data_IF_585613829840
#
_entry.id   IF_585613829840
#
_cell.length_a   1.000
_cell.length_b   1.000
_cell.length_c   1.000
_cell.angle_alpha   90.00
_cell.angle_beta   90.00
_cell.angle_gamma   90.00
#
_symmetry.space_group_name_H-M   'P 1'
#
loop_
_entity.id
_entity.type
_entity.pdbx_description
1 polymer ?
#
# COMPACT_ATOMS: atom_id res chain seq x y z
N UNK A 1 26.63 -22.45 47.78
CA UNK A 1 24.98 -23.03 48.06
C UNK A 1 24.34 -21.92 47.06
N UNK A 2 23.76 -22.79 45.95
CA UNK A 2 23.15 -21.32 44.96
C UNK A 2 21.40 -21.58 45.34
N UNK A 3 21.02 -20.26 45.68
CA UNK A 3 19.76 -20.29 46.12
C UNK A 3 18.94 -20.48 44.90
N UNK A 4 18.23 -21.54 45.03
CA UNK A 4 17.13 -21.94 43.77
C UNK A 4 15.90 -21.07 44.34
N UNK A 5 15.95 -20.19 43.70
CA UNK A 5 14.29 -19.29 43.19
C UNK A 5 13.39 -19.84 42.82
N UNK A 6 12.35 -19.96 43.85
CA UNK A 6 10.71 -20.68 43.11
C UNK A 6 10.31 -20.77 41.98
N UNK A 7 10.60 -21.45 41.02
CA UNK A 7 10.29 -21.67 39.70
C UNK A 7 8.55 -21.32 40.01
N UNK A 8 7.90 -19.81 39.50
CA UNK A 8 6.83 -19.44 39.33
C UNK A 8 5.95 -20.66 38.16
N UNK A 9 5.09 -21.48 38.78
CA UNK A 9 4.12 -22.32 37.96
C UNK A 9 3.43 -21.51 36.82
N UNK A 10 3.16 -22.06 35.19
CA UNK A 10 2.41 -21.25 34.11
C UNK A 10 0.83 -20.74 34.20
N UNK A 11 0.51 -21.86 34.93
CA UNK A 11 -0.76 -21.64 36.15
C UNK A 11 -1.01 -19.81 36.67
N UNK A 12 -0.19 -19.63 37.73
CA UNK A 12 0.21 -18.65 38.46
C UNK A 12 0.70 -17.29 37.44
N UNK A 13 1.76 -17.13 36.47
CA UNK A 13 1.88 -16.72 35.38
C UNK A 13 0.70 -16.11 34.64
N UNK A 14 -0.37 -17.09 34.41
CA UNK A 14 -1.57 -17.16 33.50
C UNK A 14 -2.47 -16.03 34.16
N UNK A 15 -3.03 -16.27 35.81
CA UNK A 15 -3.90 -15.83 36.88
C UNK A 15 -3.29 -14.35 36.69
N UNK A 16 -2.06 -13.88 37.18
CA UNK A 16 -1.30 -12.71 37.45
C UNK A 16 -1.21 -12.13 35.81
N UNK A 17 -1.08 -12.64 34.90
CA UNK A 17 -1.02 -11.69 33.44
C UNK A 17 -2.80 -11.60 33.10
N UNK A 18 -3.70 -12.33 33.76
CA UNK A 18 -5.04 -11.86 33.45
C UNK A 18 -5.54 -10.84 34.68
N UNK A 19 -5.12 -10.77 35.87
CA UNK A 19 -5.30 -9.52 36.48
C UNK A 19 -4.37 -8.81 36.80
N UNK A 20 -3.45 -8.45 36.08
CA UNK A 20 -3.10 -7.24 35.27
C UNK A 20 -3.48 -6.52 34.29
N UNK A 21 -4.44 -7.36 33.62
CA UNK A 21 -4.99 -7.00 31.98
C UNK A 21 -6.23 -6.56 32.80
N UNK A 22 -6.82 -7.21 33.63
CA UNK A 22 -8.24 -6.61 34.31
C UNK A 22 -8.11 -5.16 35.20
N UNK A 23 -6.97 -5.03 36.10
CA UNK A 23 -6.62 -3.78 36.38
C UNK A 23 -6.42 -2.92 35.57
N UNK A 24 -5.26 -2.72 34.32
CA UNK A 24 -5.53 -2.10 33.33
C UNK A 24 -6.41 -1.69 32.77
N UNK A 25 -7.37 -2.24 32.42
CA UNK A 25 -8.66 -2.00 32.03
C UNK A 25 -9.59 -1.54 32.40
N UNK A 26 -9.51 -1.38 34.09
CA UNK A 26 -10.14 -0.84 35.04
C UNK A 26 -9.94 0.85 35.16
N UNK A 27 -8.78 1.12 34.35
CA UNK A 27 -8.16 2.73 35.00
C UNK A 27 -7.98 3.36 33.48
N UNK A 28 -8.31 2.47 32.33
CA UNK A 28 -8.58 2.92 30.70
C UNK A 28 -9.94 3.72 30.90
N UNK A 29 -9.95 5.28 30.61
CA UNK A 29 -11.14 5.69 30.45
C UNK A 29 -11.99 4.82 29.83
N UNK A 30 -13.38 4.95 30.23
CA UNK A 30 -14.50 4.50 29.18
C UNK A 30 -14.56 4.98 27.84
N UNK A 31 -13.75 4.32 26.87
CA UNK A 31 -13.92 5.16 25.42
C UNK A 31 -15.27 4.93 24.86
N UNK A 32 -15.72 6.36 24.76
CA UNK A 32 -17.25 6.33 23.99
C UNK A 32 -16.94 4.89 22.63
N UNK A 33 -17.84 4.17 22.78
CA UNK A 33 -18.07 3.69 21.47
C UNK A 33 -17.67 3.87 20.24
N UNK A 34 -16.17 3.29 19.97
CA UNK A 34 -15.98 3.84 18.94
C UNK A 34 -17.15 3.79 17.62
N UNK A 35 -16.63 4.97 16.67
CA UNK A 35 -18.09 4.50 15.82
C UNK A 35 -17.99 3.54 15.22
N UNK A 36 -18.84 2.59 14.63
CA UNK A 36 -18.55 1.40 14.18
C UNK A 36 -17.28 1.81 12.46
N UNK A 37 -15.84 1.49 12.84
CA UNK A 37 -15.08 1.44 11.84
C UNK A 37 -15.68 0.84 10.74
N UNK A 38 -16.00 1.62 9.63
CA UNK A 38 -16.48 1.32 8.47
C UNK A 38 -14.95 0.73 7.59
N UNK A 39 -14.62 -0.31 7.72
CA UNK A 39 -13.56 -1.09 6.79
C UNK A 39 -13.69 -0.42 5.19
N UNK A 40 -12.56 0.55 5.16
CA UNK A 40 -12.52 0.92 3.25
C UNK A 40 -12.44 -0.56 2.58
N UNK A 41 -13.21 -1.03 1.77
CA UNK A 41 -13.26 -2.28 0.79
C UNK A 41 -12.73 -1.92 -0.31
N UNK A 42 -12.09 -2.53 -0.83
CA UNK A 42 -11.68 -1.74 -2.70
C UNK A 42 -13.37 -2.18 -2.79
N UNK A 43 -13.52 -0.86 -3.89
CA UNK A 43 -14.57 -0.93 -5.20
C UNK A 43 -14.40 -1.21 -6.08
N UNK A 44 -14.76 -1.96 -7.46
CA UNK A 44 -14.93 -2.35 -9.03
C UNK A 44 -15.00 -1.10 -9.67
N UNK A 45 -14.49 -0.80 -10.70
CA UNK A 45 -14.29 0.25 -11.66
C UNK A 45 -16.05 0.00 -11.86
N UNK A 46 -16.55 1.31 -12.79
CA UNK A 46 -17.41 0.92 -13.84
C UNK A 46 -17.65 0.03 -14.49
N UNK A 47 -18.29 -0.08 -15.76
CA UNK A 47 -18.44 -1.00 -16.83
C UNK A 47 -17.50 -0.48 -17.58
N UNK A 48 -16.39 -1.17 -18.51
CA UNK A 48 -15.19 -0.95 -19.82
C UNK A 48 -14.34 -0.11 -19.14
N UNK A 49 -14.72 0.03 -17.90
CA UNK A 49 -13.08 0.85 -17.14
C UNK A 49 -12.20 -0.28 -16.62
N UNK A 50 -11.33 0.15 -16.38
CA UNK A 50 -10.17 -1.04 -15.54
C UNK A 50 -9.86 0.23 -14.45
N UNK A 51 -9.54 -0.91 -13.36
CA UNK A 51 -8.93 0.13 -11.89
C UNK A 51 -7.44 -0.34 -11.74
N UNK A 52 -6.05 0.14 -12.05
CA UNK A 52 -5.05 0.04 -11.31
C UNK A 52 -4.89 0.67 -10.33
N UNK A 53 -4.56 -0.13 -9.09
CA UNK A 53 -3.99 -0.08 -8.07
C UNK A 53 -2.91 -0.44 -8.19
N UNK A 54 -1.97 0.91 -7.34
CA UNK A 54 -0.61 0.68 -7.32
C UNK A 54 0.07 1.30 -5.34
N UNK A 55 1.14 0.33 -5.37
CA UNK A 55 1.64 0.75 -3.68
C UNK A 55 3.45 0.42 -4.06
N UNK A 56 4.19 1.21 -3.21
CA UNK A 56 5.41 0.68 -2.94
C UNK A 56 5.99 0.97 -1.50
N UNK A 57 6.86 -0.01 -1.38
CA UNK A 57 7.21 0.17 -0.06
C UNK A 57 9.01 -0.26 0.16
N UNK A 58 9.48 0.23 1.21
CA UNK A 58 11.24 0.48 1.82
C UNK A 58 11.30 -0.82 2.53
N UNK A 59 12.38 -1.47 2.13
CA UNK A 59 12.73 -2.81 3.12
C UNK A 59 14.28 -2.40 3.08
N UNK A 60 14.49 -1.78 4.49
CA UNK A 60 15.83 -1.12 4.91
C UNK A 60 16.51 -2.21 5.30
N UNK A 61 16.01 -3.66 5.53
CA UNK A 61 16.81 -4.41 5.96
C UNK A 61 17.57 -5.32 4.76
N UNK A 62 17.12 -5.29 4.01
CA UNK A 62 17.27 -6.10 2.21
C UNK A 62 17.81 -4.87 1.32
N UNK A 63 17.90 -3.75 1.75
CA UNK A 63 18.55 -2.32 1.00
C UNK A 63 18.04 -2.20 0.05
N UNK A 64 16.67 -2.19 0.23
CA UNK A 64 15.61 -2.53 -1.58
C UNK A 64 14.31 -1.34 -1.34
N UNK A 65 13.66 -0.73 -2.38
CA UNK A 65 12.28 -0.66 -2.42
C UNK A 65 11.74 -2.04 -3.12
N UNK A 66 10.53 -1.81 -3.48
CA UNK A 66 9.51 -2.87 -4.31
C UNK A 66 8.20 -1.86 -4.49
N UNK A 67 7.71 -2.72 -5.75
CA UNK A 67 6.91 -1.95 -6.59
C UNK A 67 5.88 -3.11 -6.46
N UNK A 68 4.23 -2.63 -6.30
CA UNK A 68 3.41 -3.52 -6.83
C UNK A 68 2.21 -3.12 -7.78
N UNK A 69 1.94 -3.31 -8.61
CA UNK A 69 0.69 -2.82 -9.60
C UNK A 69 -0.28 -4.26 -10.15
N UNK A 70 -1.38 -3.57 -9.69
CA UNK A 70 -2.41 -4.81 -9.86
C UNK A 70 -3.63 -3.53 -11.32
N UNK A 71 -3.71 -4.60 -11.84
CA UNK A 71 -5.39 -3.50 -12.99
C UNK A 71 -6.10 -5.00 -12.94
N UNK A 72 -7.41 -4.48 -12.20
CA UNK A 72 -8.82 -5.13 -12.81
C UNK A 72 -9.37 -4.63 -13.07
N UNK A 73 -10.87 -5.40 -13.44
CA UNK A 73 -11.79 -5.27 -14.15
C UNK A 73 -12.93 -4.90 -13.22
N UNK A 74 -14.31 -4.52 -13.52
CA UNK A 74 -15.62 -4.14 -13.13
C UNK A 74 -15.96 -5.61 -12.04
N UNK A 75 -15.85 -6.67 -12.44
CA UNK A 75 -15.80 -7.91 -12.02
C UNK A 75 -15.22 -8.09 -10.52
N UNK A 76 -13.53 -7.26 -10.39
CA UNK A 76 -12.66 -7.37 -9.87
C UNK A 76 -11.54 -8.63 -10.22
N UNK A 77 -11.73 -9.09 -11.42
CA UNK A 77 -10.58 -9.84 -11.86
C UNK A 77 -9.45 -9.40 -12.42
N UNK A 78 -8.41 -10.06 -12.22
CA UNK A 78 -7.42 -9.52 -12.25
C UNK A 78 -7.36 -9.87 -13.95
N UNK A 79 -6.43 -8.21 -14.94
CA UNK A 79 -6.21 -8.58 -15.76
C UNK A 79 -4.57 -8.69 -16.17
N UNK A 80 -3.85 -8.04 -15.53
CA UNK A 80 -2.54 -7.66 -15.50
C UNK A 80 -1.78 -7.64 -13.68
N UNK A 81 -0.27 -8.00 -13.34
CA UNK A 81 -0.22 -8.04 -12.16
C UNK A 81 1.31 -7.06 -12.44
N UNK A 82 2.09 -6.83 -11.32
CA UNK A 82 3.31 -6.99 -11.15
C UNK A 82 3.98 -6.44 -9.99
N UNK A 83 4.96 -7.15 -9.49
CA UNK A 83 5.77 -7.47 -8.73
C UNK A 83 7.09 -6.68 -8.76
N UNK A 84 8.09 -6.12 -8.73
CA UNK A 84 8.91 -5.61 -8.92
C UNK A 84 10.19 -5.22 -7.66
N UNK A 85 10.93 -5.43 -7.51
CA UNK A 85 12.29 -5.49 -6.76
C UNK A 85 13.67 -4.29 -7.35
N UNK A 86 13.46 -2.97 -6.31
CA UNK A 86 14.04 -1.97 -6.45
C UNK A 86 15.60 -2.17 -6.06
N UNK A 87 16.77 -2.07 -6.43
CA UNK A 87 17.94 -2.53 -6.00
C UNK A 87 18.49 -1.16 -4.91
N UNK A 88 17.68 -0.49 -4.59
CA UNK A 88 17.93 1.19 -3.85
C UNK A 88 16.97 1.11 -2.46
N UNK A 89 17.33 1.71 -2.03
CA UNK A 89 16.15 2.41 -0.90
C UNK A 89 16.37 4.11 -1.38
N UNK A 90 14.86 4.46 -1.65
CA UNK A 90 14.35 5.82 -1.94
C UNK A 90 13.57 6.30 -0.38
N UNK A 91 13.45 7.35 -0.82
CA UNK A 91 12.45 8.04 0.00
C UNK A 91 11.06 7.53 -0.03
N UNK A 92 10.19 7.29 0.98
CA UNK A 92 8.65 7.09 1.19
C UNK A 92 7.98 7.69 0.03
N UNK A 93 8.02 8.57 -0.24
CA UNK A 93 7.19 10.15 -0.84
C UNK A 93 8.11 9.61 -2.60
N UNK A 94 9.07 9.53 -2.92
CA UNK A 94 9.98 8.86 -3.96
C UNK A 94 9.33 7.47 -4.34
N UNK A 95 9.10 6.40 -3.83
CA UNK A 95 8.59 5.61 -4.43
C UNK A 95 7.95 5.43 -4.40
N UNK A 96 6.72 5.74 -4.00
CA UNK A 96 5.38 6.18 -4.33
C UNK A 96 5.01 7.00 -5.88
N UNK A 97 5.35 7.65 -6.14
CA UNK A 97 5.42 8.63 -7.04
C UNK A 97 6.54 7.84 -8.11
N UNK A 98 7.43 7.16 -8.20
CA UNK A 98 7.64 6.25 -9.00
C UNK A 98 7.02 4.96 -9.58
N UNK A 99 6.24 4.30 -8.03
CA UNK A 99 5.46 3.73 -8.91
C UNK A 99 4.44 3.70 -9.20
N UNK A 100 3.61 5.00 -9.25
CA UNK A 100 2.64 5.82 -9.94
C UNK A 100 3.52 5.72 -11.70
N UNK A 101 4.32 6.04 -11.53
CA UNK A 101 4.97 5.96 -13.30
C UNK A 101 5.18 4.81 -13.69
N UNK A 102 5.41 4.03 -12.93
CA UNK A 102 5.39 2.57 -13.36
C UNK A 102 4.27 1.70 -13.72
N UNK A 103 3.50 2.32 -12.90
CA UNK A 103 1.89 1.35 -12.96
C UNK A 103 1.14 2.47 -14.02
N UNK A 104 1.68 3.34 -14.55
CA UNK A 104 0.57 3.94 -16.31
C UNK A 104 1.62 3.21 -17.11
N UNK A 105 2.69 3.12 -16.72
CA UNK A 105 3.84 2.42 -18.15
C UNK A 105 3.24 1.09 -18.33
N UNK A 106 3.50 0.27 -17.02
CA UNK A 106 2.79 -1.36 -17.13
C UNK A 106 1.25 -1.53 -17.57
N UNK A 107 0.57 -0.10 -17.46
CA UNK A 107 -0.62 -0.64 -17.72
C UNK A 107 -1.12 -0.64 -19.74
N UNK A 108 -0.15 0.75 -19.72
CA UNK A 108 -0.03 0.97 -21.10
C UNK A 108 0.67 0.03 -21.80
N UNK A 109 1.94 -1.03 -21.52
CA UNK A 109 2.54 -2.07 -21.76
C UNK A 109 0.99 -3.35 -21.82
N UNK A 110 0.67 -3.81 -21.20
CA UNK A 110 -0.90 -4.54 -21.46
C UNK A 110 -1.98 -4.15 -21.86
N UNK A 111 -1.84 -2.66 -23.39
CA UNK A 111 -2.99 -2.24 -23.82
C UNK A 111 -4.20 -1.53 -23.37
N UNK A 112 -4.05 -0.48 -22.02
CA UNK A 112 -4.89 -0.28 -21.28
C UNK A 112 -5.22 1.16 -21.83
N UNK A 113 -6.01 1.73 -21.97
CA UNK A 113 -6.40 3.17 -22.49
C UNK A 113 -7.55 3.82 -21.51
N UNK A 114 -8.51 3.09 -20.70
CA UNK A 114 -9.61 3.57 -19.81
C UNK A 114 -9.44 3.00 -18.35
N UNK A 115 -8.68 3.67 -17.39
CA UNK A 115 -8.26 3.24 -16.11
C UNK A 115 -8.90 4.64 -15.51
N UNK A 116 -8.96 4.04 -13.92
CA UNK A 116 -8.66 4.88 -12.65
C UNK A 116 -7.94 4.34 -12.23
N UNK A 117 -6.64 5.43 -11.76
CA UNK A 117 -5.55 5.62 -11.02
C UNK A 117 -5.65 5.35 -9.49
N UNK A 118 -5.65 4.19 -9.31
CA UNK A 118 -5.70 4.53 -6.99
C UNK A 118 -4.60 3.84 -6.40
N UNK A 119 -4.62 4.83 -5.51
CA UNK A 119 -3.11 4.42 -4.66
C UNK A 119 -3.27 4.98 -2.97
N UNK A 120 -2.87 5.00 -2.43
CA UNK A 120 -2.82 5.05 -0.91
C UNK A 120 -2.49 6.41 -0.49
N UNK A 121 -1.43 6.91 -1.00
CA UNK A 121 -0.80 7.86 -1.10
C UNK A 121 -1.28 9.21 -1.28
N UNK A 122 -2.30 9.68 -0.44
CA UNK A 122 -2.77 11.23 -0.59
C UNK A 122 -1.96 12.12 -1.25
N UNK A 123 -0.79 12.07 -0.98
CA UNK A 123 -0.01 13.13 -1.54
C UNK A 123 0.26 13.19 -3.17
N UNK A 124 0.97 12.00 -3.59
CA UNK A 124 0.87 11.30 -4.97
C UNK A 124 -0.36 11.69 -5.63
N UNK A 125 -1.33 11.48 -5.16
CA UNK A 125 -2.59 10.97 -5.98
C UNK A 125 -3.05 12.65 -6.34
N UNK A 126 -2.96 13.65 -5.04
CA UNK A 126 -3.25 14.70 -5.36
C UNK A 126 -2.57 15.75 -6.19
N UNK A 127 -1.05 15.15 -6.52
CA UNK A 127 -0.03 16.06 -6.87
C UNK A 127 -0.30 15.32 -8.62
N UNK A 128 -0.77 14.32 -9.00
CA UNK A 128 -1.03 13.67 -10.16
C UNK A 128 -2.35 14.60 -10.51
N UNK A 129 -3.19 14.63 -9.99
CA UNK A 129 -4.91 14.66 -9.70
C UNK A 129 -4.79 16.76 -10.38
N UNK A 130 -3.82 17.73 -9.36
CA UNK A 130 -3.57 19.21 -9.98
C UNK A 130 -2.91 19.21 -10.86
N UNK A 131 -1.82 18.51 -11.20
CA UNK A 131 -1.01 18.75 -12.10
C UNK A 131 -0.07 20.14 -11.03
N UNK A 132 0.24 19.95 -10.21
CA UNK A 132 1.03 20.67 -9.35
C UNK A 132 2.16 19.80 -9.04
N UNK A 133 3.29 20.35 -9.68
CA UNK A 133 4.70 19.59 -9.91
C UNK A 133 5.18 20.13 -8.47
N UNK A 134 5.14 21.15 -7.77
CA UNK A 134 5.65 22.05 -7.33
C UNK A 134 6.91 22.30 -6.80
N UNK A 135 8.11 22.35 -5.82
CA UNK A 135 9.36 22.35 -5.67
C UNK A 135 10.03 21.25 -4.72
N UNK A 136 8.91 20.43 -4.64
CA UNK A 136 9.09 18.89 -3.68
C UNK A 136 10.17 18.22 -4.74
N UNK A 137 11.31 17.40 -4.06
CA UNK A 137 12.17 16.53 -4.42
C UNK A 137 11.39 15.62 -5.12
N UNK A 138 9.96 15.12 -5.12
CA UNK A 138 9.22 13.84 -5.74
C UNK A 138 8.79 14.51 -7.33
N UNK A 139 8.79 15.69 -7.54
CA UNK A 139 7.92 16.50 -8.63
C UNK A 139 8.59 16.04 -10.23
N UNK A 140 9.94 15.95 -10.01
CA UNK A 140 10.10 15.01 -11.42
C UNK A 140 10.17 14.22 -11.64
N UNK A 141 9.72 13.31 -10.33
CA UNK A 141 8.64 11.62 -10.67
C UNK A 141 7.20 11.91 -10.83
N UNK A 142 6.77 13.00 -10.24
CA UNK A 142 5.32 13.30 -10.76
C UNK A 142 5.47 13.84 -12.14
N UNK A 143 6.81 14.50 -12.91
CA UNK A 143 6.17 15.03 -14.34
C UNK A 143 6.82 13.61 -15.34
N UNK A 144 7.73 12.68 -14.72
CA UNK A 144 7.50 11.75 -15.58
C UNK A 144 6.09 10.64 -15.86
N UNK A 145 5.23 10.65 -14.47
CA UNK A 145 4.12 10.10 -14.53
C UNK A 145 3.27 10.85 -15.50
N UNK A 146 3.17 11.79 -15.68
CA UNK A 146 2.49 12.59 -16.56
C UNK A 146 2.40 12.34 -17.88
N UNK A 147 4.08 11.83 -18.64
CA UNK A 147 4.57 11.60 -19.92
C UNK A 147 3.64 10.11 -20.42
N UNK A 148 3.54 9.39 -19.15
CA UNK A 148 2.51 8.42 -19.15
C UNK A 148 0.95 8.39 -19.54
N UNK A 149 0.55 9.76 -19.04
CA UNK A 149 -1.49 10.11 -18.85
C UNK A 149 -1.57 10.60 -20.17
N UNK A 150 -1.02 10.67 -21.11
CA UNK A 150 -1.26 10.91 -22.22
C UNK A 150 -1.75 9.38 -23.71
N UNK A 151 -1.21 8.41 -22.57
CA UNK A 151 -1.59 7.34 -23.46
C UNK A 151 -3.18 6.73 -23.34
N UNK A 152 -3.28 7.85 -22.25
CA UNK A 152 -4.90 7.26 -21.86
C UNK A 152 -6.24 8.25 -22.01
N UNK A 153 -6.88 7.93 -22.74
CA UNK A 153 -7.93 8.37 -23.20
C UNK A 153 -8.95 9.17 -22.02
N UNK A 154 -9.03 8.04 -21.16
CA UNK A 154 -9.82 8.25 -19.64
C UNK A 154 -8.97 7.74 -18.45
N UNK A 155 -9.12 9.01 -17.73
CA UNK A 155 -7.45 8.41 -16.50
C UNK A 155 -7.79 9.05 -15.11
N UNK A 156 -8.89 9.38 -14.71
CA UNK A 156 -9.42 9.80 -13.36
C UNK A 156 -8.55 9.25 -12.35
N UNK A 157 -8.17 10.08 -11.61
CA UNK A 157 -7.43 9.85 -10.35
C UNK A 157 -7.86 9.33 -8.81
N UNK A 158 -7.86 8.19 -8.25
CA UNK A 158 -8.35 8.26 -6.78
C UNK A 158 -7.88 7.70 -5.71
N UNK A 159 -7.87 8.35 -4.30
CA UNK A 159 -7.25 7.88 -3.32
C UNK A 159 -8.07 6.73 -2.63
N UNK A 160 -7.26 5.43 -2.47
CA UNK A 160 -7.97 4.79 -1.10
C UNK A 160 -7.07 4.69 0.07
N UNK A 161 -7.76 4.30 0.48
CA UNK A 161 -6.67 3.45 2.48
C UNK A 161 -6.41 2.27 2.00
N UNK A 162 -4.82 2.09 2.84
CA UNK A 162 -4.22 0.48 3.07
C UNK A 162 -5.64 -0.51 2.42
N UNK A 163 -6.26 -0.47 3.41
CA UNK A 163 -7.54 -1.31 3.31
C UNK A 163 -7.94 -1.63 2.13
N UNK A 164 -7.83 -1.16 1.45
CA UNK A 164 -8.73 -0.46 -0.41
C UNK A 164 -7.67 -1.29 -1.20
N UNK A 165 -6.44 -1.15 -0.49
CA UNK A 165 -5.01 -1.47 -1.54
C UNK A 165 -4.38 -2.57 -1.26
N UNK A 166 -5.17 -3.23 -0.53
CA UNK A 166 -4.80 -4.92 -0.12
C UNK A 166 -3.62 -5.63 -0.53
N UNK A 167 -4.12 -5.62 -2.24
CA UNK A 167 -3.63 -6.66 -2.94
C UNK A 167 -2.37 -5.68 -3.41
N UNK A 168 -2.16 -4.62 -3.75
CA UNK A 168 -1.16 -3.61 -4.54
C UNK A 168 0.34 -4.13 -3.33
N UNK A 169 -0.84 -3.76 -2.03
CA UNK A 169 0.28 -3.81 -0.77
C UNK A 169 0.83 -4.93 -0.22
N UNK A 170 0.08 -6.65 -0.87
CA UNK A 170 1.07 -8.28 -0.78
C UNK A 170 1.48 -8.43 -2.23
N UNK A 171 1.77 -7.22 -3.55
CA UNK A 171 2.35 -7.59 -4.48
C UNK A 171 3.68 -6.81 -3.82
N UNK A 172 3.88 -5.65 -3.11
CA UNK A 172 4.56 -5.05 -3.01
C UNK A 172 5.94 -6.01 -1.99
N UNK A 173 5.30 -6.82 -0.91
CA UNK A 173 6.14 -8.15 -0.31
C UNK A 173 6.90 -9.21 -0.87
N UNK A 174 5.72 -9.62 -2.17
CA UNK A 174 6.26 -10.69 -2.85
C UNK A 174 7.48 -9.90 -3.48
N UNK A 175 7.63 -9.31 -3.57
CA UNK A 175 8.94 -8.36 -4.66
C UNK A 175 10.37 -8.56 -3.68
N UNK A 176 9.99 -8.71 -3.12
CA UNK A 176 11.05 -9.18 -1.65
C UNK A 176 11.78 -10.43 -1.93
N UNK A 177 10.64 -11.29 -2.02
CA UNK A 177 10.96 -12.90 -1.97
C UNK A 177 11.27 -13.32 -3.59
N UNK A 178 11.37 -12.70 -4.41
CA UNK A 178 11.62 -12.65 -5.54
C UNK A 178 12.94 -12.27 -6.47
N UNK A 179 13.60 -12.99 -7.15
CA UNK A 179 14.45 -12.33 -7.59
C UNK A 179 14.92 -11.11 -8.73
N UNK A 180 13.49 -11.02 -9.60
CA UNK A 180 13.54 -10.36 -10.78
C UNK A 180 12.07 -9.87 -10.29
N UNK A 181 11.51 -8.65 -11.49
CA UNK A 181 10.63 -8.41 -11.73
C UNK A 181 9.35 -9.69 -12.03
N UNK A 182 8.33 -9.79 -11.42
CA UNK A 182 7.13 -10.67 -12.12
C UNK A 182 5.86 -9.94 -12.69
N UNK A 183 5.56 -10.14 -13.81
CA UNK A 183 4.25 -9.82 -14.46
C UNK A 183 3.34 -10.80 -14.61
#
# INVERSE_FOLDING_TARGET
>A
MRSQQPCCSLNHLSQLAAKRLAEYRAILPSTPPSRPYRRTCWKPPPVDIFKINFDGAIFAEEKCSSVGVIVQDKEGLVIAAMSEKIPQLLQPTEIEAMVATRALEFAREVGISEAILEGDSLLVIKALATKDIGLAPFGLLIQDAYRFTSAFSLLPHSHTKREGNQVAHDLVKLAVTIPNCVI
#
